data_IF_911329145025
#
_entry.id   IF_911329145025
#
_cell.length_a   1.000
_cell.length_b   1.000
_cell.length_c   1.000
_cell.angle_alpha   90.00
_cell.angle_beta   90.00
_cell.angle_gamma   90.00
#
_symmetry.space_group_name_H-M   'P 1'
#
loop_
_entity.id
_entity.type
_entity.pdbx_description
1 polymer ?
#
# COMPACT_ATOMS: atom_id res chain seq x y z
N UNK A 1 15.24 4.95 20.02
CA UNK A 1 14.47 5.49 18.96
C UNK A 1 14.95 5.15 17.32
N UNK A 2 16.38 4.52 16.87
CA UNK A 2 16.09 3.74 16.02
C UNK A 2 15.00 3.44 15.41
N UNK A 3 14.72 1.93 16.48
CA UNK A 3 13.60 1.40 15.74
C UNK A 3 12.29 1.38 15.45
N UNK A 4 11.94 2.58 16.48
CA UNK A 4 10.99 3.39 16.64
C UNK A 4 10.22 4.40 15.75
N UNK A 5 11.09 5.41 15.19
CA UNK A 5 11.25 6.47 14.09
C UNK A 5 11.69 6.26 13.05
N UNK A 6 12.23 4.89 12.95
CA UNK A 6 12.71 4.65 11.69
C UNK A 6 13.99 5.07 11.02
N UNK A 7 15.10 5.99 11.88
CA UNK A 7 16.32 6.90 11.60
C UNK A 7 17.16 5.93 10.96
N UNK A 8 17.73 6.03 9.69
CA UNK A 8 18.83 5.60 9.43
C UNK A 8 19.92 6.36 9.40
N UNK A 9 21.43 5.62 9.51
CA UNK A 9 22.67 6.77 9.88
C UNK A 9 23.09 6.85 9.03
N UNK A 10 24.23 7.17 8.29
CA UNK A 10 24.79 7.69 7.13
C UNK A 10 25.65 7.17 7.66
N UNK A 11 26.63 7.69 8.91
CA UNK A 11 27.57 7.14 9.45
C UNK A 11 27.94 7.25 10.49
N UNK A 12 28.76 6.03 11.37
CA UNK A 12 28.59 6.04 13.06
C UNK A 12 28.18 5.13 14.06
N UNK A 13 27.94 4.69 15.01
CA UNK A 13 27.42 4.04 16.06
C UNK A 13 26.29 5.40 16.55
N UNK A 14 25.06 4.65 16.56
CA UNK A 14 23.83 5.37 17.26
C UNK A 14 24.44 5.18 19.06
N UNK A 15 23.75 6.16 19.92
CA UNK A 15 23.59 6.37 21.46
C UNK A 15 23.18 4.81 21.69
N UNK A 16 24.14 4.18 22.22
CA UNK A 16 24.52 3.01 23.13
C UNK A 16 23.93 3.16 24.24
N UNK A 17 23.28 1.54 24.53
CA UNK A 17 23.34 1.47 26.22
C UNK A 17 24.18 2.07 26.93
N UNK A 18 25.46 1.70 26.62
CA UNK A 18 26.79 2.30 27.66
C UNK A 18 26.67 3.90 27.59
N UNK A 19 26.82 4.94 26.36
CA UNK A 19 26.15 5.91 26.70
C UNK A 19 25.02 6.17 27.44
N UNK A 20 23.99 5.52 27.69
CA UNK A 20 22.71 5.93 28.56
C UNK A 20 23.49 5.45 29.94
N UNK A 21 24.36 4.42 30.31
CA UNK A 21 24.70 3.61 32.22
C UNK A 21 25.80 5.10 32.35
N UNK A 22 27.04 5.03 31.67
CA UNK A 22 28.02 6.15 31.57
C UNK A 22 27.59 7.90 31.68
N UNK A 23 26.42 7.88 31.40
CA UNK A 23 25.86 9.56 31.02
C UNK A 23 26.72 10.39 30.19
N UNK A 24 26.95 9.94 29.19
CA UNK A 24 28.19 10.44 28.38
C UNK A 24 27.44 11.95 27.53
N UNK A 25 28.01 13.07 27.32
CA UNK A 25 27.99 13.87 26.46
C UNK A 25 28.18 13.93 25.36
N UNK A 26 27.51 12.95 24.47
CA UNK A 26 27.32 12.44 23.14
C UNK A 26 25.97 13.07 22.37
N UNK A 27 25.69 13.19 21.12
CA UNK A 27 24.99 14.10 20.95
C UNK A 27 24.48 13.19 18.74
N UNK A 28 23.25 13.16 18.79
CA UNK A 28 22.79 12.70 17.17
C UNK A 28 21.98 13.46 16.60
N UNK A 29 22.61 13.87 15.64
CA UNK A 29 21.82 15.08 15.25
C UNK A 29 20.96 14.47 13.95
N UNK A 30 19.76 15.62 13.59
CA UNK A 30 19.09 15.59 12.19
C UNK A 30 20.04 16.70 10.99
N UNK A 31 20.06 15.99 9.64
CA UNK A 31 20.20 16.34 8.81
C UNK A 31 20.20 17.88 8.43
N UNK A 32 19.30 18.79 9.00
CA UNK A 32 19.20 20.32 8.86
C UNK A 32 19.97 20.60 10.14
N UNK A 33 20.31 20.49 11.25
CA UNK A 33 21.50 21.10 12.45
C UNK A 33 22.78 20.42 11.74
N UNK A 34 22.81 19.63 10.91
CA UNK A 34 23.98 19.45 10.54
C UNK A 34 24.28 20.43 9.26
N UNK A 35 23.53 20.52 8.28
CA UNK A 35 23.81 21.46 7.32
C UNK A 35 23.42 22.83 8.07
N UNK A 36 23.04 23.36 9.02
CA UNK A 36 23.57 25.16 9.35
C UNK A 36 24.35 25.22 10.17
N UNK A 37 24.60 24.06 11.30
CA UNK A 37 25.56 24.01 12.18
C UNK A 37 26.86 24.04 11.67
N UNK A 38 27.27 23.01 10.53
CA UNK A 38 28.77 22.71 10.33
C UNK A 38 29.00 23.88 8.91
N UNK A 39 27.99 23.78 8.04
CA UNK A 39 28.18 24.61 6.60
C UNK A 39 29.01 23.93 5.83
N UNK A 40 28.74 22.16 5.57
CA UNK A 40 29.43 20.98 4.59
C UNK A 40 31.24 20.65 5.55
N UNK A 41 31.51 21.10 6.59
CA UNK A 41 32.39 20.44 7.36
C UNK A 41 31.73 19.05 8.30
N UNK A 42 32.67 17.87 8.29
CA UNK A 42 32.56 16.97 8.90
C UNK A 42 31.97 17.31 10.30
N UNK A 43 30.89 17.06 10.45
CA UNK A 43 30.09 17.46 12.00
C UNK A 43 30.31 16.29 12.99
N UNK A 44 30.93 15.07 12.66
CA UNK A 44 30.83 13.90 12.75
C UNK A 44 32.62 14.14 14.20
N UNK A 45 32.41 13.83 15.16
CA UNK A 45 33.90 13.69 15.95
C UNK A 45 33.43 15.54 16.77
N UNK A 46 32.76 16.52 16.10
CA UNK A 46 33.06 17.86 17.01
C UNK A 46 31.85 18.10 17.88
N UNK A 47 31.67 18.95 18.75
CA UNK A 47 31.40 19.74 19.32
C UNK A 47 30.42 20.64 19.24
N UNK A 48 28.80 20.26 19.69
CA UNK A 48 28.15 21.08 19.45
C UNK A 48 27.74 21.48 21.07
N UNK A 49 27.40 22.69 21.30
CA UNK A 49 26.93 23.46 23.02
C UNK A 49 25.19 23.46 22.94
N UNK A 50 24.89 22.91 24.05
CA UNK A 50 23.58 22.74 24.41
C UNK A 50 23.62 23.39 25.65
N UNK A 51 22.63 24.69 25.79
CA UNK A 51 22.92 25.55 27.27
C UNK A 51 24.32 25.22 27.78
N UNK A 52 24.96 25.36 27.51
CA UNK A 52 26.96 25.87 27.65
C UNK A 52 27.49 25.02 27.87
N UNK A 53 26.80 23.78 27.68
CA UNK A 53 27.31 22.28 28.01
C UNK A 53 28.22 21.58 26.59
N UNK A 54 29.46 20.97 26.22
CA UNK A 54 29.47 20.63 24.95
C UNK A 54 29.18 19.16 24.91
N UNK A 55 28.55 18.75 24.06
CA UNK A 55 28.42 17.73 23.25
C UNK A 55 29.02 16.89 22.26
N UNK A 56 30.02 15.62 21.86
CA UNK A 56 29.93 15.34 20.45
C UNK A 56 29.30 14.70 20.07
N UNK A 57 29.19 15.41 18.75
CA UNK A 57 28.14 14.64 17.82
C UNK A 57 29.17 13.68 17.59
N UNK A 58 28.17 12.18 17.88
CA UNK A 58 28.54 10.75 17.16
C UNK A 58 28.14 10.41 15.86
N UNK A 59 26.65 10.79 15.49
CA UNK A 59 25.71 10.13 14.00
C UNK A 59 25.00 11.73 13.73
N UNK A 60 25.18 11.68 12.46
CA UNK A 60 24.10 12.38 11.71
C UNK A 60 22.69 11.35 11.17
N UNK A 61 21.51 11.68 11.00
CA UNK A 61 20.98 11.26 10.73
C UNK A 61 20.29 11.55 8.98
N UNK A 62 20.30 10.53 8.19
CA UNK A 62 20.11 10.90 7.14
C UNK A 62 18.82 11.44 7.03
N UNK A 63 18.51 11.96 5.76
CA UNK A 63 17.46 12.90 5.41
C UNK A 63 16.55 12.64 5.20
N UNK A 64 15.18 11.99 6.46
CA UNK A 64 14.03 12.07 5.98
C UNK A 64 13.46 12.96 4.98
N UNK A 65 13.75 14.45 4.98
CA UNK A 65 12.77 15.38 3.72
C UNK A 65 11.97 16.02 4.84
N UNK A 66 11.13 16.78 4.23
CA UNK A 66 9.96 17.49 4.50
C UNK A 66 8.42 16.77 3.99
N UNK A 67 8.07 16.88 4.47
CA UNK A 67 6.13 16.63 4.46
C UNK A 67 5.35 17.49 4.51
N UNK A 68 4.92 18.28 3.51
CA UNK A 68 3.80 19.44 3.70
C UNK A 68 4.51 20.07 4.31
N UNK A 69 5.43 20.78 3.88
CA UNK A 69 6.39 22.04 4.44
C UNK A 69 7.21 21.65 5.93
N UNK A 70 6.81 20.95 6.65
CA UNK A 70 7.51 20.99 7.74
C UNK A 70 8.52 19.06 7.52
N UNK A 71 9.72 19.78 8.46
CA UNK A 71 10.75 18.92 8.44
C UNK A 71 10.77 18.18 9.56
N UNK A 72 11.30 16.87 9.41
CA UNK A 72 11.46 15.99 10.01
C UNK A 72 13.44 15.99 10.52
N UNK A 73 13.83 16.94 9.98
CA UNK A 73 15.29 16.75 10.74
C UNK A 73 16.08 17.49 11.28
N UNK A 74 14.90 18.37 11.93
CA UNK A 74 15.11 19.40 12.60
C UNK A 74 15.58 19.04 14.62
N UNK A 75 16.14 18.29 14.66
CA UNK A 75 15.80 17.66 15.81
C UNK A 75 17.80 17.23 16.20
N UNK A 76 17.76 16.90 17.68
CA UNK A 76 18.76 16.81 18.27
C UNK A 76 18.34 15.55 19.56
N UNK A 77 19.21 14.39 19.41
CA UNK A 77 19.14 13.62 20.56
C UNK A 77 20.18 12.91 21.71
N UNK A 78 19.82 13.27 22.71
CA UNK A 78 20.83 13.01 23.98
C UNK A 78 20.64 11.61 24.62
N UNK A 79 21.11 11.15 25.20
CA UNK A 79 20.86 10.13 26.11
C UNK A 79 20.14 10.73 27.59
N UNK A 80 19.19 9.95 27.71
CA UNK A 80 18.19 10.25 28.34
C UNK A 80 18.68 10.79 30.39
N UNK A 81 19.92 10.16 31.02
CA UNK A 81 20.57 10.93 31.80
C UNK A 81 21.10 12.20 31.74
N UNK A 82 21.80 12.44 30.58
CA UNK A 82 22.36 13.85 30.34
C UNK A 82 21.29 14.73 29.94
N UNK A 83 19.91 14.70 29.43
CA UNK A 83 18.69 15.59 29.29
C UNK A 83 18.12 15.89 30.12
N UNK A 84 18.27 14.56 31.71
CA UNK A 84 17.58 15.12 32.69
C UNK A 84 18.67 16.08 33.28
N UNK A 85 19.99 15.97 33.40
CA UNK A 85 20.32 16.80 33.68
C UNK A 85 20.58 18.36 33.59
N UNK A 86 20.60 18.40 32.32
CA UNK A 86 20.60 19.76 31.81
C UNK A 86 19.22 20.49 32.04
N UNK A 87 17.72 19.91 32.03
CA UNK A 87 16.73 20.25 31.69
C UNK A 87 15.72 20.07 33.29
N UNK A 88 16.06 19.30 33.75
CA UNK A 88 15.67 18.44 35.25
C UNK A 88 14.98 17.37 34.98
N UNK A 89 14.09 16.43 36.11
CA UNK A 89 13.31 15.57 36.22
C UNK A 89 11.71 15.34 36.08
N UNK A 90 11.67 16.76 35.78
CA UNK A 90 10.27 17.69 36.01
C UNK A 90 9.59 17.79 34.73
N UNK A 91 9.61 17.83 33.35
CA UNK A 91 9.12 17.76 32.69
C UNK A 91 8.70 16.08 31.81
N UNK A 92 7.31 16.37 31.43
CA UNK A 92 6.29 15.32 30.52
C UNK A 92 7.69 14.35 29.81
N UNK A 93 7.06 12.87 30.13
CA UNK A 93 8.20 12.19 29.50
C UNK A 93 7.71 11.89 28.37
N UNK A 94 7.20 11.66 27.21
CA UNK A 94 6.90 11.13 25.84
C UNK A 94 7.44 10.02 25.65
N UNK A 95 7.06 8.38 25.82
CA UNK A 95 7.21 7.59 25.30
C UNK A 95 6.61 6.63 24.27
N UNK A 96 7.41 7.12 22.74
CA UNK A 96 7.12 6.54 21.68
C UNK A 96 6.96 4.83 21.43
N UNK A 97 5.99 4.46 21.03
CA UNK A 97 5.87 3.13 20.60
C UNK A 97 5.78 2.52 19.35
N UNK A 98 6.35 1.93 19.02
CA UNK A 98 5.88 1.92 17.52
C UNK A 98 4.97 0.20 17.41
N UNK A 99 3.69 0.35 16.72
CA UNK A 99 3.51 -1.19 16.41
C UNK A 99 3.40 -1.48 14.93
N UNK A 100 3.28 -2.90 14.81
CA UNK A 100 3.97 -3.89 13.88
C UNK A 100 2.87 -3.01 12.46
N UNK A 101 1.85 -2.80 12.95
CA UNK A 101 0.66 -2.26 11.48
C UNK A 101 -0.03 -1.27 12.46
N UNK A 102 -1.44 -0.57 11.14
CA UNK A 102 -2.15 0.14 11.48
C UNK A 102 -3.20 -0.34 12.09
N UNK A 103 -3.50 -1.35 11.60
CA UNK A 103 -4.46 -2.19 12.34
C UNK A 103 -4.69 -2.72 13.96
N UNK A 104 -3.65 -2.66 14.51
CA UNK A 104 -3.26 -2.97 15.85
C UNK A 104 -3.12 -1.87 16.69
N UNK A 105 -3.06 -0.63 15.72
CA UNK A 105 -2.68 0.71 17.01
C UNK A 105 -4.21 0.70 18.25
N UNK A 106 -5.38 0.59 17.95
CA UNK A 106 -6.44 0.33 19.03
C UNK A 106 -5.57 -0.30 19.99
N UNK A 107 -6.00 -1.89 19.61
CA UNK A 107 -5.29 -2.48 20.71
C UNK A 107 -4.05 -2.15 21.21
N UNK A 108 -2.72 -1.77 20.79
CA UNK A 108 -1.63 -1.28 21.00
C UNK A 108 -2.01 -0.08 22.05
N UNK A 109 -2.66 0.83 21.86
CA UNK A 109 -3.78 2.19 23.07
C UNK A 109 -3.61 1.52 23.79
N UNK A 110 -4.77 0.54 24.08
CA UNK A 110 -5.74 0.02 25.26
C UNK A 110 -4.32 -0.81 26.45
N UNK A 111 -3.54 -1.42 25.50
CA UNK A 111 -2.39 -2.18 26.07
C UNK A 111 -1.57 -0.93 26.88
N UNK A 112 -1.27 0.01 25.92
CA UNK A 112 -0.10 1.20 26.59
C UNK A 112 -0.97 1.69 27.54
N UNK A 113 -2.45 2.06 27.43
CA UNK A 113 -2.80 3.13 28.91
C UNK A 113 -2.90 1.67 30.17
N UNK A 114 -3.42 0.32 29.67
CA UNK A 114 -3.35 -0.64 30.33
C UNK A 114 -1.44 -0.61 32.27
N UNK A 115 -0.42 -0.43 31.03
CA UNK A 115 0.69 -0.28 31.14
C UNK A 115 1.07 0.93 32.15
N UNK A 116 0.54 1.78 31.48
CA UNK A 116 0.61 3.41 31.97
C UNK A 116 0.12 3.39 33.51
N UNK A 117 -1.48 2.98 33.53
CA UNK A 117 -1.59 2.92 34.71
C UNK A 117 -1.29 1.70 35.71
N UNK A 118 -0.82 0.72 35.69
CA UNK A 118 -0.03 -0.12 36.54
C UNK A 118 1.59 0.53 36.72
N UNK A 119 2.03 1.72 35.80
CA UNK A 119 3.32 1.94 36.38
C UNK A 119 3.11 3.34 37.39
N UNK A 120 1.88 3.87 36.81
CA UNK A 120 1.47 4.80 37.95
C UNK A 120 0.66 4.44 39.34
N UNK A 121 0.29 3.28 39.29
CA UNK A 121 0.01 2.44 40.71
C UNK A 121 -1.53 3.50 40.92
N UNK A 122 -2.08 3.34 39.62
CA UNK A 122 -3.71 4.12 39.64
C UNK A 122 -4.80 2.64 39.93
N UNK A 123 -5.37 3.42 40.74
CA UNK A 123 -6.62 2.32 41.24
C UNK A 123 -7.77 2.51 40.40
N UNK A 124 -9.11 1.39 40.00
CA UNK A 124 -9.68 1.40 39.78
C UNK A 124 -10.61 2.97 39.76
N UNK A 125 -10.89 3.54 38.19
CA UNK A 125 -11.91 5.02 38.49
C UNK A 125 -11.02 5.97 38.76
N UNK A 126 -10.20 6.04 39.38
CA UNK A 126 -8.70 6.77 39.52
C UNK A 126 -8.37 7.73 38.09
N UNK A 127 -8.24 8.94 38.03
CA UNK A 127 -8.22 9.92 36.75
C UNK A 127 -7.04 9.99 36.28
N UNK A 128 -6.27 9.74 35.14
CA UNK A 128 -5.28 9.38 34.28
C UNK A 128 -4.57 10.83 34.57
N UNK A 129 -3.11 10.71 35.02
CA UNK A 129 -2.06 11.66 34.88
C UNK A 129 -1.08 11.62 33.72
N UNK A 130 -1.87 10.89 32.63
CA UNK A 130 -0.81 10.43 31.70
C UNK A 130 -2.06 10.56 30.30
N UNK A 131 -1.74 10.59 29.27
CA UNK A 131 -2.13 10.96 27.96
C UNK A 131 -1.07 10.17 26.92
N UNK A 132 -2.28 9.33 26.32
CA UNK A 132 -2.01 8.17 25.18
C UNK A 132 -2.44 8.71 23.87
N UNK A 133 -1.85 9.34 23.19
CA UNK A 133 -1.94 9.79 21.97
C UNK A 133 -1.18 9.03 20.62
N UNK A 134 -1.90 8.94 19.68
CA UNK A 134 -1.36 8.65 18.46
C UNK A 134 -0.81 9.45 17.72
N UNK A 135 0.15 9.39 16.39
CA UNK A 135 0.08 10.00 15.69
C UNK A 135 -0.65 10.57 14.67
N UNK A 136 -1.81 10.84 15.77
CA UNK A 136 -2.82 10.92 14.73
C UNK A 136 -3.01 11.62 13.00
N UNK A 137 -2.22 12.71 12.87
CA UNK A 137 -1.81 13.37 11.51
C UNK A 137 -1.47 12.26 10.95
N UNK A 138 -0.56 11.40 10.88
CA UNK A 138 0.12 10.20 10.11
C UNK A 138 -1.26 9.46 10.27
N UNK A 139 -1.48 8.64 10.72
CA UNK A 139 -3.16 7.94 11.11
C UNK A 139 -3.96 8.36 9.69
N UNK A 140 -4.35 9.65 10.42
CA UNK A 140 -5.47 9.89 9.21
C UNK A 140 -5.02 10.35 8.14
N UNK A 141 -3.96 10.42 7.91
CA UNK A 141 -3.08 10.80 6.26
C UNK A 141 -3.61 9.52 5.98
N UNK A 142 -2.94 8.08 6.27
CA UNK A 142 -2.79 6.83 5.65
C UNK A 142 -4.53 6.65 5.44
N UNK A 143 -5.35 6.78 6.69
CA UNK A 143 -6.64 6.28 6.32
C UNK A 143 -7.34 7.05 4.98
N UNK A 144 -7.22 8.64 5.25
CA UNK A 144 -7.61 9.38 3.79
C UNK A 144 -7.00 9.12 2.40
N UNK A 145 -5.66 8.86 2.70
CA UNK A 145 -5.17 7.84 1.05
C UNK A 145 -5.39 6.59 0.93
N UNK A 146 -5.62 6.09 2.05
CA UNK A 146 -6.36 4.25 1.88
C UNK A 146 -7.71 4.57 1.54
N UNK A 147 -8.76 5.39 1.54
CA UNK A 147 -9.86 5.64 1.73
C UNK A 147 -10.53 6.24 0.21
N UNK A 148 -9.30 7.12 -0.19
CA UNK A 148 -9.86 7.70 -1.45
C UNK A 148 -9.30 6.62 -2.41
N UNK A 149 -7.76 5.81 -2.55
CA UNK A 149 -7.35 4.84 -3.55
C UNK A 149 -8.62 3.59 -3.35
N UNK A 150 -9.27 2.96 -1.93
CA UNK A 150 -10.17 2.04 -2.22
C UNK A 150 -11.33 2.50 -3.16
N UNK A 151 -11.64 3.84 -3.22
CA UNK A 151 -12.77 4.47 -3.42
C UNK A 151 -12.55 5.23 -5.00
N UNK A 152 -11.86 5.20 -5.79
CA UNK A 152 -11.50 5.75 -6.68
C UNK A 152 -11.24 4.65 -7.51
N UNK A 153 -9.93 3.18 -7.34
CA UNK A 153 -9.67 2.02 -7.48
C UNK A 153 -10.84 1.26 -8.39
N UNK A 154 -11.85 1.14 -7.64
CA UNK A 154 -12.75 0.23 -8.13
C UNK A 154 -13.84 0.53 -9.62
N UNK A 155 -13.75 2.31 -9.43
CA UNK A 155 -14.61 2.86 -10.53
C UNK A 155 -13.74 2.86 -11.59
N UNK A 156 -12.23 2.84 -11.67
CA UNK A 156 -11.25 3.27 -12.61
C UNK A 156 -11.67 1.44 -13.35
N UNK A 157 -11.50 0.19 -12.27
CA UNK A 157 -11.78 -0.99 -13.12
C UNK A 157 -13.23 -1.50 -13.36
N UNK A 158 -14.27 -0.72 -13.00
CA UNK A 158 -15.48 -1.04 -13.79
C UNK A 158 -15.23 -0.43 -14.87
N UNK A 159 -15.39 1.23 -15.33
CA UNK A 159 -14.99 1.47 -16.87
C UNK A 159 -13.99 0.73 -17.35
N UNK A 160 -13.06 -0.13 -17.13
CA UNK A 160 -11.88 -1.02 -17.84
C UNK A 160 -12.81 -2.27 -17.98
N UNK A 161 -13.34 -2.68 -17.04
CA UNK A 161 -14.50 -4.30 -17.45
C UNK A 161 -15.33 -3.68 -18.40
N UNK A 162 -16.28 -2.44 -18.40
CA UNK A 162 -16.95 -2.19 -19.45
C UNK A 162 -16.33 -2.18 -21.14
N UNK A 163 -15.32 -0.98 -20.99
CA UNK A 163 -14.46 -0.87 -22.44
C UNK A 163 -13.85 -2.30 -23.11
N UNK A 164 -13.63 -3.28 -21.79
CA UNK A 164 -12.70 -4.39 -22.33
C UNK A 164 -13.99 -5.47 -23.06
N UNK A 165 -15.10 -5.38 -22.00
CA UNK A 165 -15.98 -6.03 -22.59
C UNK A 165 -16.94 -5.71 -24.05
N UNK A 166 -17.17 -4.24 -24.52
CA UNK A 166 -17.32 -3.44 -25.56
C UNK A 166 -16.44 -4.30 -26.74
N UNK A 167 -15.14 -4.17 -26.34
CA UNK A 167 -14.50 -5.04 -27.04
C UNK A 167 -14.25 -6.02 -27.45
N UNK A 168 -14.59 -7.00 -26.92
CA UNK A 168 -14.84 -8.69 -26.77
C UNK A 168 -16.62 -8.60 -27.74
N UNK A 169 -17.20 -8.17 -27.14
CA UNK A 169 -18.67 -8.19 -27.83
C UNK A 169 -18.39 -7.83 -29.40
N UNK A 170 -17.86 -6.74 -29.60
CA UNK A 170 -17.63 -6.06 -31.32
C UNK A 170 -16.67 -7.52 -32.17
N UNK A 171 -15.31 -8.21 -31.04
CA UNK A 171 -14.78 -8.89 -32.09
C UNK A 171 -15.67 -10.20 -32.30
N UNK A 172 -16.63 -10.59 -31.04
CA UNK A 172 -17.07 -11.94 -31.05
C UNK A 172 -18.61 -11.64 -32.56
N UNK A 173 -19.25 -10.24 -32.36
CA UNK A 173 -19.66 -9.58 -33.34
C UNK A 173 -19.61 -9.97 -34.88
N UNK A 174 -17.96 -9.29 -34.89
CA UNK A 174 -17.32 -9.67 -36.43
C UNK A 174 -17.10 -11.07 -36.59
N UNK A 175 -16.85 -11.75 -35.83
CA UNK A 175 -16.62 -13.35 -36.39
C UNK A 175 -18.07 -13.78 -36.06
N UNK A 176 -18.85 -13.69 -35.72
CA UNK A 176 -20.18 -14.22 -36.28
C UNK A 176 -20.36 -13.64 -37.77
N UNK A 177 -20.37 -12.52 -38.52
CA UNK A 177 -20.36 -12.06 -39.37
C UNK A 177 -19.67 -12.90 -40.40
N UNK A 178 -18.21 -12.82 -40.22
CA UNK A 178 -17.39 -13.90 -41.11
C UNK A 178 -17.23 -15.08 -41.11
N UNK A 179 -18.06 -15.45 -39.81
CA UNK A 179 -18.68 -17.38 -40.12
C UNK A 179 -19.64 -17.47 -40.01
N UNK A 180 -20.61 -16.68 -40.83
CA UNK A 180 -22.21 -16.91 -41.38
C UNK A 180 -22.55 -18.01 -42.11
N UNK A 181 -21.77 -18.78 -42.80
CA UNK A 181 -22.33 -19.11 -43.81
C UNK A 181 -21.80 -20.44 -43.44
N UNK A 182 -20.71 -20.85 -42.57
CA UNK A 182 -20.14 -22.04 -41.74
C UNK A 182 -21.51 -22.31 -40.94
N UNK A 183 -22.07 -21.34 -39.87
CA UNK A 183 -23.21 -20.97 -39.14
C UNK A 183 -24.46 -22.08 -39.68
N UNK A 184 -24.78 -21.25 -41.29
CA UNK A 184 -25.74 -21.86 -41.76
C UNK A 184 -25.74 -23.58 -41.99
N UNK A 185 -24.76 -23.63 -42.45
CA UNK A 185 -24.17 -25.55 -42.73
C UNK A 185 -24.65 -25.75 -41.98
N UNK A 186 -23.85 -25.72 -40.65
CA UNK A 186 -24.33 -26.29 -39.30
C UNK A 186 -25.52 -26.62 -39.08
N UNK A 187 -26.77 -25.59 -39.02
CA UNK A 187 -27.92 -25.44 -38.78
C UNK A 187 -28.52 -26.42 -39.75
N UNK A 188 -28.40 -26.33 -40.90
CA UNK A 188 -28.53 -27.07 -42.05
C UNK A 188 -28.53 -28.84 -42.03
N UNK A 189 -27.83 -29.09 -40.83
CA UNK A 189 -27.01 -30.58 -40.77
C UNK A 189 -28.03 -30.59 -39.75
N UNK A 190 -28.43 -29.83 -38.93
CA UNK A 190 -29.50 -30.06 -37.58
C UNK A 190 -29.06 -29.83 -36.31
N UNK A 191 -27.86 -28.88 -36.32
CA UNK A 191 -27.53 -28.38 -35.16
C UNK A 191 -28.70 -27.18 -34.59
N UNK A 192 -28.90 -27.35 -33.16
CA UNK A 192 -29.66 -26.33 -32.76
C UNK A 192 -29.46 -25.18 -32.29
N UNK A 193 -30.27 -24.04 -31.97
CA UNK A 193 -30.50 -22.66 -31.40
C UNK A 193 -29.31 -22.90 -30.57
N UNK A 194 -29.26 -23.95 -29.34
CA UNK A 194 -28.59 -24.00 -28.42
C UNK A 194 -27.29 -24.14 -28.33
N UNK A 195 -27.00 -25.30 -29.52
CA UNK A 195 -25.70 -25.87 -29.92
C UNK A 195 -24.55 -24.65 -30.18
N UNK A 196 -25.17 -24.14 -31.25
CA UNK A 196 -24.14 -22.52 -31.57
C UNK A 196 -24.53 -21.43 -30.53
N UNK A 197 -25.58 -21.36 -29.59
CA UNK A 197 -25.24 -20.43 -28.86
C UNK A 197 -24.20 -20.99 -27.68
N UNK A 198 -24.01 -22.26 -27.16
CA UNK A 198 -23.14 -22.66 -26.43
C UNK A 198 -21.47 -22.66 -27.06
N UNK A 199 -21.63 -23.00 -28.16
CA UNK A 199 -20.28 -22.78 -28.50
C UNK A 199 -19.38 -21.45 -28.64
N UNK A 200 -20.39 -20.60 -28.89
CA UNK A 200 -19.76 -18.92 -28.93
C UNK A 200 -20.14 -18.70 -27.74
N UNK A 201 -20.36 -19.26 -26.77
CA UNK A 201 -20.40 -18.45 -25.46
C UNK A 201 -19.34 -19.19 -24.63
N UNK A 202 -18.96 -20.18 -24.85
CA UNK A 202 -17.56 -20.77 -24.40
C UNK A 202 -16.15 -20.22 -25.07
N UNK A 203 -16.75 -20.02 -26.59
CA UNK A 203 -15.45 -19.03 -27.24
C UNK A 203 -15.37 -18.04 -26.11
N UNK A 204 -16.56 -17.09 -26.13
CA UNK A 204 -15.80 -15.72 -25.10
C UNK A 204 -15.97 -16.39 -23.71
N UNK A 205 -16.20 -17.25 -23.39
CA UNK A 205 -15.24 -17.46 -21.76
C UNK A 205 -14.08 -17.90 -21.62
N UNK A 206 -13.92 -18.44 -22.57
CA UNK A 206 -12.16 -19.31 -22.98
C UNK A 206 -11.63 -18.00 -23.36
N UNK A 207 -11.80 -17.34 -23.96
CA UNK A 207 -11.19 -15.58 -24.47
C UNK A 207 -11.10 -14.74 -23.87
N UNK A 208 -12.11 -14.92 -22.40
CA UNK A 208 -11.98 -13.99 -21.07
C UNK A 208 -10.75 -14.33 -20.42
N UNK A 209 -11.31 -15.78 -19.82
CA UNK A 209 -10.33 -16.72 -18.90
C UNK A 209 -8.78 -16.49 -19.34
N UNK A 210 -8.08 -16.35 -20.71
CA UNK A 210 -7.26 -16.79 -20.93
C UNK A 210 -6.29 -15.33 -20.72
N UNK A 211 -7.60 -14.13 -21.38
CA UNK A 211 -7.18 -12.71 -21.05
C UNK A 211 -7.30 -12.45 -19.13
N UNK A 212 -7.85 -12.82 -18.94
CA UNK A 212 -8.13 -12.88 -17.23
C UNK A 212 -6.66 -13.46 -16.13
N UNK A 213 -6.45 -14.69 -17.27
CA UNK A 213 -5.22 -15.51 -16.75
C UNK A 213 -3.72 -14.47 -16.83
N UNK A 214 -3.36 -14.30 -18.05
CA UNK A 214 -2.63 -13.02 -18.56
C UNK A 214 -2.95 -12.05 -17.70
N UNK A 215 -3.39 -11.01 -17.79
CA UNK A 215 -3.70 -9.72 -16.55
C UNK A 215 -3.31 -10.43 -15.38
N UNK A 216 -3.43 -11.53 -14.69
CA UNK A 216 -2.93 -11.80 -13.15
C UNK A 216 -1.88 -12.36 -13.38
N UNK A 217 -1.21 -12.87 -14.16
CA UNK A 217 0.56 -13.29 -14.62
C UNK A 217 1.28 -11.94 -14.90
N UNK A 218 0.52 -10.60 -15.52
CA UNK A 218 1.19 -9.53 -15.77
C UNK A 218 0.92 -8.90 -14.23
N UNK A 219 -0.29 -8.46 -14.06
CA UNK A 219 -0.38 -8.11 -12.50
C UNK A 219 0.76 -8.56 -11.40
N UNK A 220 0.75 -9.66 -11.25
CA UNK A 220 1.73 -9.77 -10.39
C UNK A 220 3.09 -9.48 -11.03
N UNK A 221 3.51 -9.90 -12.10
CA UNK A 221 4.62 -9.02 -12.85
C UNK A 221 5.71 -7.81 -12.36
N UNK A 222 4.36 -7.12 -12.20
CA UNK A 222 4.43 -5.56 -12.21
C UNK A 222 4.50 -5.54 -11.03
N UNK A 223 3.26 -6.43 -9.55
CA UNK A 223 3.71 -6.17 -8.21
C UNK A 223 4.69 -6.31 -8.04
N UNK A 224 5.85 -7.35 -8.69
CA UNK A 224 7.52 -7.51 -8.07
C UNK A 224 7.82 -6.73 -8.33
N UNK A 225 8.27 -6.05 -9.48
CA UNK A 225 8.61 -5.11 -10.15
C UNK A 225 8.37 -3.91 -9.22
N UNK A 226 7.48 -3.49 -9.20
CA UNK A 226 7.35 -2.59 -7.83
C UNK A 226 7.59 -2.65 -6.60
N UNK A 227 7.61 -3.80 -5.67
CA UNK A 227 8.22 -4.39 -4.56
C UNK A 227 9.71 -4.49 -4.44
N UNK A 228 10.24 -4.53 -6.09
CA UNK A 228 11.91 -4.42 -5.81
C UNK A 228 12.82 -3.28 -6.06
N UNK A 229 11.89 -2.25 -6.73
CA UNK A 229 11.97 -0.84 -7.47
C UNK A 229 11.92 0.13 -6.10
N UNK A 230 10.73 -0.16 -5.24
CA UNK A 230 10.58 0.31 -4.63
C UNK A 230 10.37 0.33 -2.95
N UNK A 231 10.15 1.14 -1.62
CA UNK A 231 10.09 0.30 -0.69
C UNK A 231 8.71 -0.23 0.24
N UNK A 232 7.49 0.16 -1.57
CA UNK A 232 6.07 -0.38 -0.87
C UNK A 232 6.32 -1.55 -1.31
N UNK A 233 5.52 -2.27 0.11
CA UNK A 233 5.21 -3.75 0.03
C UNK A 233 4.02 -4.16 -0.41
N UNK A 234 4.24 -4.27 -2.16
CA UNK A 234 3.31 -4.65 -3.08
C UNK A 234 3.20 -6.69 -2.76
N UNK A 235 2.30 -6.61 -2.36
CA UNK A 235 1.66 -8.00 -2.29
C UNK A 235 0.63 -8.26 -2.82
N UNK A 236 0.00 -9.07 -3.62
CA UNK A 236 -0.73 -9.95 -4.49
C UNK A 236 -1.53 -10.74 -3.17
N UNK A 237 -2.47 -10.64 -3.32
CA UNK A 237 -3.55 -11.52 -2.05
C UNK A 237 -4.33 -12.37 -2.49
N UNK A 238 -4.11 -13.92 -2.31
CA UNK A 238 -4.82 -15.42 -2.84
C UNK A 238 -6.19 -14.74 -3.27
N UNK A 239 -6.98 -14.12 -2.46
CA UNK A 239 -8.59 -13.30 -2.67
C UNK A 239 -8.19 -12.72 -3.84
N UNK A 240 -7.90 -12.04 -4.48
CA UNK A 240 -7.60 -10.88 -5.31
C UNK A 240 -7.58 -11.16 -6.67
N UNK A 241 -6.68 -12.55 -6.68
CA UNK A 241 -6.96 -13.21 -8.23
C UNK A 241 -7.94 -13.86 -8.20
N UNK A 242 -8.53 -14.81 -7.18
CA UNK A 242 -9.63 -15.72 -7.41
C UNK A 242 -10.85 -13.86 -7.87
N UNK A 243 -10.49 -13.11 -7.15
CA UNK A 243 -11.76 -12.04 -7.66
C UNK A 243 -11.67 -11.85 -9.00
N UNK A 244 -10.35 -11.50 -9.45
CA UNK A 244 -9.94 -11.23 -10.92
C UNK A 244 -10.43 -11.99 -11.77
N UNK A 245 -10.16 -13.23 -11.62
CA UNK A 245 -10.90 -14.89 -12.31
C UNK A 245 -11.84 -14.62 -13.10
N UNK A 246 -12.37 -14.49 -11.82
CA UNK A 246 -14.15 -14.44 -11.21
C UNK A 246 -14.79 -13.36 -11.97
N UNK A 247 -14.56 -12.19 -11.98
CA UNK A 247 -14.55 -10.92 -12.83
C UNK A 247 -14.75 -11.26 -14.62
N UNK A 248 -13.56 -11.60 -14.93
CA UNK A 248 -12.97 -11.66 -16.13
C UNK A 248 -14.02 -12.66 -16.55
N UNK A 249 -14.22 -13.98 -16.33
CA UNK A 249 -15.53 -15.36 -16.25
C UNK A 249 -17.08 -14.15 -16.89
N UNK A 250 -17.31 -13.47 -15.63
CA UNK A 250 -18.18 -12.79 -15.50
C UNK A 250 -18.58 -12.02 -17.19
N UNK A 251 -17.67 -10.98 -16.77
CA UNK A 251 -17.09 -10.22 -18.04
C UNK A 251 -17.61 -11.40 -19.85
N UNK A 252 -16.92 -12.36 -19.72
CA UNK A 252 -17.12 -12.86 -21.14
C UNK A 252 -18.26 -13.75 -21.27
N UNK A 253 -19.30 -13.79 -20.19
CA UNK A 253 -20.37 -14.12 -19.96
C UNK A 253 -21.24 -13.20 -20.72
N UNK A 254 -21.07 -11.66 -19.60
CA UNK A 254 -22.44 -10.93 -20.07
C UNK A 254 -22.31 -10.40 -21.47
N UNK A 255 -21.21 -10.09 -22.04
CA UNK A 255 -20.62 -9.28 -23.11
C UNK A 255 -21.07 -10.76 -24.29
N UNK A 256 -20.73 -11.99 -23.91
CA UNK A 256 -20.56 -12.92 -24.62
C UNK A 256 -21.95 -12.77 -25.07
N UNK A 257 -22.87 -13.07 -24.85
CA UNK A 257 -24.28 -13.47 -24.63
C UNK A 257 -24.97 -12.90 -25.74
N UNK A 258 -24.70 -11.42 -25.85
CA UNK A 258 -25.40 -11.05 -27.10
C UNK A 258 -25.27 -11.36 -28.41
N UNK A 259 -23.54 -11.72 -29.04
CA UNK A 259 -23.40 -12.10 -30.10
C UNK A 259 -23.56 -13.44 -30.26
N UNK A 260 -23.54 -14.58 -29.10
CA UNK A 260 -23.77 -16.06 -29.41
C UNK A 260 -25.76 -15.83 -29.48
N UNK A 261 -26.16 -15.33 -29.17
CA UNK A 261 -27.55 -15.10 -29.60
C UNK A 261 -27.96 -15.15 -31.12
N UNK A 262 -27.18 -13.89 -31.47
CA UNK A 262 -27.34 -13.53 -32.99
C UNK A 262 -27.13 -14.70 -33.65
N UNK A 263 -25.51 -15.22 -33.43
CA UNK A 263 -25.23 -16.19 -34.48
C UNK A 263 -26.64 -17.47 -34.23
N UNK A 264 -26.73 -17.66 -33.19
CA UNK A 264 -28.24 -18.72 -32.79
C UNK A 264 -29.08 -18.57 -33.42
N UNK A 265 -29.56 -17.76 -33.72
CA UNK A 265 -30.76 -16.76 -34.46
C UNK A 265 -30.46 -16.81 -35.82
N UNK A 266 -29.12 -16.48 -36.88
CA UNK A 266 -29.39 -16.73 -38.10
C UNK A 266 -30.49 -17.87 -38.86
N UNK A 267 -31.08 -17.00 -39.97
CA UNK A 267 -31.78 -18.15 -40.49
C UNK A 267 -30.96 -18.71 -41.58
N UNK A 268 -30.61 -20.21 -41.84
CA UNK A 268 -29.87 -21.29 -42.19
C UNK A 268 -29.92 -20.39 -43.77
N UNK A 269 -31.81 -20.43 -44.45
CA UNK A 269 -31.43 -20.08 -45.87
C UNK A 269 -30.94 -19.12 -46.11
N UNK A 270 -30.91 -17.85 -44.90
CA UNK A 270 -30.43 -16.33 -45.55
C UNK A 270 -29.34 -16.70 -45.41
N UNK A 271 -28.22 -17.73 -44.63
CA UNK A 271 -27.24 -18.03 -44.10
C UNK A 271 -26.70 -18.63 -45.08
N UNK A 272 -26.99 -19.02 -46.04
CA UNK A 272 -26.42 -19.94 -47.24
C UNK A 272 -26.44 -18.76 -48.60
N UNK A 273 -27.30 -17.87 -48.51
CA UNK A 273 -27.60 -16.95 -50.05
C UNK A 273 -26.76 -15.99 -49.79
N UNK A 274 -25.58 -15.83 -49.06
CA UNK A 274 -24.73 -14.57 -48.29
C UNK A 274 -23.69 -15.02 -48.83
N UNK A 275 -23.24 -14.53 -50.44
CA UNK A 275 -22.51 -14.17 -51.18
C UNK A 275 -22.27 -12.69 -51.21
#
# INVERSE_FOLDING_TARGET
YQTVQDYSFTDGDPISDVDVRERRFVAVIGADIAEKLFEGAEPVGQYIRIHGEPFTVIVVVAKKGRVLGQSFDGFVLLPLPSFEMLYGRRKTTTISVKMASAEVIPDGMARAEEAMRRAHRLRPGEAEDFTVETADALVAFWHSLTKLLFSIVPAIVAIGIVVGGIVIMNIMMMSVTERTHEIGVRKAMGATRRDIRRQFLTEAVVLSAIGGFLGVVGGWGLATLVSTASPLPARVSAWSVILAITLGAGVGIIFGVYPASRAAQLDPIDALRAE
#
